data_IF_612680590445
#
_entry.id   IF_612680590445
#
_cell.length_a   1.000
_cell.length_b   1.000
_cell.length_c   1.000
_cell.angle_alpha   90.00
_cell.angle_beta   90.00
_cell.angle_gamma   90.00
#
_symmetry.space_group_name_H-M   'P 1'
#
loop_
_entity.id
_entity.type
_entity.pdbx_description
1 polymer ?
#
# COMPACT_ATOMS: atom_id res chain seq x y z
N UNK A 1 41.53 38.18 -47.52
CA UNK A 1 40.57 37.09 -47.69
C UNK A 1 41.19 35.63 -47.08
N UNK A 2 42.29 35.65 -45.92
CA UNK A 2 42.72 34.77 -45.67
C UNK A 2 41.94 33.76 -44.36
N UNK A 3 40.42 34.10 -44.11
CA UNK A 3 40.34 33.66 -42.29
C UNK A 3 39.21 32.80 -42.90
N UNK A 4 38.55 32.91 -44.11
CA UNK A 4 37.64 31.71 -45.11
C UNK A 4 38.65 30.37 -45.07
N UNK A 5 39.57 30.29 -45.70
CA UNK A 5 40.18 29.41 -46.06
C UNK A 5 40.71 28.68 -45.24
N UNK A 6 41.03 29.51 -44.01
CA UNK A 6 41.62 28.45 -43.10
C UNK A 6 40.42 27.80 -42.14
N UNK A 7 39.27 28.06 -41.96
CA UNK A 7 37.85 27.82 -41.52
C UNK A 7 37.47 26.86 -42.08
N UNK A 8 37.59 26.78 -43.77
CA UNK A 8 37.31 25.22 -44.70
C UNK A 8 38.32 24.53 -44.09
N UNK A 9 39.39 24.39 -44.64
CA UNK A 9 40.84 23.42 -43.81
C UNK A 9 40.60 23.05 -42.36
N UNK A 10 39.87 23.72 -41.35
CA UNK A 10 39.77 23.46 -40.53
C UNK A 10 38.87 22.34 -40.00
N UNK A 11 37.08 22.18 -41.02
CA UNK A 11 36.69 21.60 -40.93
C UNK A 11 36.85 20.47 -41.64
N UNK A 12 37.40 20.36 -42.92
CA UNK A 12 38.18 19.68 -43.92
C UNK A 12 38.80 18.29 -42.58
N UNK A 13 39.77 18.85 -41.74
CA UNK A 13 40.69 18.38 -41.01
C UNK A 13 39.82 17.61 -40.19
N UNK A 14 38.67 17.93 -39.04
CA UNK A 14 37.91 17.69 -38.26
C UNK A 14 37.28 16.39 -39.02
N UNK A 15 36.43 16.53 -40.26
CA UNK A 15 35.99 15.55 -41.29
C UNK A 15 36.94 14.25 -41.26
N UNK A 16 37.77 14.71 -41.82
CA UNK A 16 39.25 13.47 -42.26
C UNK A 16 39.63 12.69 -40.54
N UNK A 17 39.65 13.66 -39.72
CA UNK A 17 40.53 13.19 -38.12
C UNK A 17 38.70 12.15 -37.78
N UNK A 18 37.67 12.55 -38.28
CA UNK A 18 36.34 11.78 -37.20
C UNK A 18 36.52 10.70 -38.36
N UNK A 19 36.71 10.50 -39.54
CA UNK A 19 36.63 9.53 -40.60
C UNK A 19 37.45 8.77 -40.49
N UNK A 20 38.97 8.80 -39.90
CA UNK A 20 39.79 7.87 -39.46
C UNK A 20 39.93 7.27 -38.25
N UNK A 21 39.34 8.21 -37.03
CA UNK A 21 38.78 7.36 -35.96
C UNK A 21 37.82 6.31 -36.37
N UNK A 22 36.48 6.76 -36.96
CA UNK A 22 35.61 5.27 -37.30
C UNK A 22 36.62 4.04 -38.19
N UNK A 23 37.42 4.44 -38.91
CA UNK A 23 37.99 3.41 -39.85
C UNK A 23 38.90 2.23 -38.48
N UNK A 24 39.47 3.25 -37.92
CA UNK A 24 39.89 2.63 -36.99
C UNK A 24 39.38 1.87 -35.42
N UNK A 25 38.32 2.37 -35.06
CA UNK A 25 37.81 1.31 -34.52
C UNK A 25 36.85 0.39 -35.15
N UNK A 26 36.30 0.20 -36.40
CA UNK A 26 35.87 -0.77 -37.53
C UNK A 26 37.00 -2.01 -37.30
N UNK A 27 38.68 -1.66 -37.67
CA UNK A 27 39.42 -2.58 -37.88
C UNK A 27 39.66 -3.33 -36.49
N UNK A 28 39.67 -2.51 -35.32
CA UNK A 28 39.75 -3.43 -33.86
C UNK A 28 38.51 -3.82 -33.70
N UNK A 29 37.01 -3.76 -34.17
CA UNK A 29 36.22 -4.37 -34.08
C UNK A 29 36.22 -6.03 -34.52
N UNK A 30 36.43 -5.63 -35.84
CA UNK A 30 36.91 -7.00 -36.73
C UNK A 30 37.94 -7.75 -36.38
N UNK A 31 39.03 -6.80 -35.51
CA UNK A 31 40.26 -8.15 -34.94
C UNK A 31 39.47 -8.54 -33.92
N UNK A 32 38.88 -8.61 -33.33
CA UNK A 32 38.06 -9.00 -32.15
C UNK A 32 37.18 -10.14 -32.66
N UNK A 33 37.03 -9.84 -33.43
CA UNK A 33 35.64 -10.97 -34.28
C UNK A 33 36.67 -12.26 -34.94
N UNK A 34 37.43 -12.55 -34.85
CA UNK A 34 37.93 -13.88 -34.69
C UNK A 34 37.28 -14.62 -34.07
N UNK A 35 36.18 -15.18 -34.87
CA UNK A 35 35.55 -16.81 -33.74
C UNK A 35 36.88 -17.70 -33.45
N UNK A 36 37.79 -17.62 -32.40
CA UNK A 36 38.31 -18.66 -32.23
C UNK A 36 37.29 -20.31 -32.13
N UNK A 37 37.95 -20.57 -33.81
CA UNK A 37 37.16 -22.40 -34.28
C UNK A 37 38.01 -22.91 -33.90
N UNK A 38 38.21 -23.49 -32.58
CA UNK A 38 38.82 -24.41 -32.13
C UNK A 38 38.14 -25.78 -32.00
N UNK A 39 38.60 -26.94 -32.18
CA UNK A 39 37.63 -27.95 -31.73
C UNK A 39 37.83 -28.28 -30.30
N UNK A 40 36.68 -28.25 -29.27
CA UNK A 40 36.48 -28.02 -28.20
C UNK A 40 37.38 -30.16 -27.56
N UNK A 41 38.13 -29.87 -26.84
CA UNK A 41 38.27 -31.48 -26.65
C UNK A 41 37.35 -31.74 -25.62
N UNK A 42 37.33 -33.47 -25.19
CA UNK A 42 36.27 -33.28 -24.61
C UNK A 42 36.54 -33.41 -22.71
N UNK A 43 37.85 -33.05 -22.53
CA UNK A 43 37.55 -32.47 -21.46
C UNK A 43 37.49 -31.10 -21.01
N UNK A 44 37.65 -30.08 -21.91
CA UNK A 44 37.28 -28.91 -22.05
C UNK A 44 35.79 -28.90 -22.42
N UNK A 45 35.29 -29.18 -22.94
CA UNK A 45 33.72 -29.85 -22.72
C UNK A 45 32.90 -29.98 -21.69
N UNK A 46 33.14 -31.03 -21.08
CA UNK A 46 33.06 -31.83 -19.84
C UNK A 46 33.13 -30.70 -18.89
N UNK A 47 34.68 -30.11 -18.40
CA UNK A 47 34.34 -29.34 -17.57
C UNK A 47 33.40 -27.96 -17.58
N UNK A 48 33.11 -27.39 -19.03
CA UNK A 48 31.98 -26.51 -19.35
C UNK A 48 30.26 -27.35 -18.69
N UNK A 49 30.41 -28.09 -19.13
CA UNK A 49 29.02 -28.58 -19.07
C UNK A 49 28.83 -28.99 -17.12
N UNK A 50 30.58 -29.05 -16.26
CA UNK A 50 29.90 -29.04 -14.84
C UNK A 50 29.93 -27.53 -14.19
N UNK A 51 30.74 -26.98 -14.34
CA UNK A 51 30.57 -25.35 -14.26
C UNK A 51 28.69 -24.87 -14.64
N UNK A 52 28.59 -25.21 -15.86
CA UNK A 52 27.24 -24.75 -16.14
C UNK A 52 25.99 -25.07 -15.37
N UNK A 53 26.19 -26.20 -14.68
CA UNK A 53 25.41 -26.57 -13.99
C UNK A 53 25.41 -26.37 -12.61
N UNK A 54 26.79 -26.12 -11.84
CA UNK A 54 26.95 -25.61 -10.73
C UNK A 54 26.22 -23.80 -10.68
N UNK A 55 26.74 -23.06 -11.84
CA UNK A 55 26.05 -22.13 -12.07
C UNK A 55 24.49 -21.67 -11.88
N UNK A 56 23.64 -23.07 -12.80
CA UNK A 56 22.57 -22.90 -12.66
C UNK A 56 21.98 -23.59 -11.25
N UNK A 57 22.52 -24.58 -10.70
CA UNK A 57 22.36 -24.77 -9.50
C UNK A 57 22.04 -23.21 -8.40
N UNK A 58 23.54 -22.53 -8.49
CA UNK A 58 23.34 -21.11 -8.29
C UNK A 58 22.28 -20.37 -8.23
N UNK A 59 21.76 -20.51 -9.22
CA UNK A 59 21.07 -19.32 -9.94
C UNK A 59 19.66 -20.19 -9.02
N UNK A 60 19.44 -21.37 -9.39
CA UNK A 60 18.08 -21.71 -8.43
C UNK A 60 17.77 -21.58 -7.39
N UNK A 61 19.38 -21.31 -5.91
CA UNK A 61 19.69 -21.30 -5.25
C UNK A 61 18.70 -19.90 -5.06
N UNK A 62 19.60 -18.76 -5.54
CA UNK A 62 19.52 -17.47 -5.20
C UNK A 62 17.96 -16.95 -5.50
N UNK A 63 17.28 -17.53 -6.79
CA UNK A 63 15.96 -17.62 -6.98
C UNK A 63 14.82 -18.02 -5.66
N UNK A 64 15.20 -19.10 -5.11
CA UNK A 64 14.57 -19.62 -4.07
C UNK A 64 15.05 -18.68 -2.80
N UNK A 65 15.96 -18.11 -2.43
CA UNK A 65 16.15 -16.96 -1.13
C UNK A 65 15.08 -16.06 -2.14
N UNK A 66 15.55 -15.46 -3.13
CA UNK A 66 14.85 -13.93 -3.09
C UNK A 66 13.09 -14.42 -3.60
N UNK A 67 12.52 -15.35 -3.72
CA UNK A 67 11.12 -15.96 -3.84
C UNK A 67 10.58 -15.85 -2.42
N UNK A 68 11.70 -16.60 -1.41
CA UNK A 68 11.65 -16.88 0.22
C UNK A 68 10.84 -15.41 0.32
N UNK A 69 12.47 -14.87 0.23
CA UNK A 69 11.99 -12.77 0.57
C UNK A 69 10.10 -12.12 0.35
N UNK A 70 10.22 -12.31 -0.63
CA UNK A 70 8.83 -11.91 -1.70
C UNK A 70 7.87 -12.53 -0.58
N UNK A 71 8.13 -13.68 -0.74
CA UNK A 71 6.66 -14.04 0.45
C UNK A 71 6.87 -13.56 1.57
N UNK A 72 7.50 -13.42 2.42
CA UNK A 72 7.87 -13.28 3.63
C UNK A 72 7.20 -11.53 3.23
N UNK A 73 7.62 -10.74 2.41
CA UNK A 73 7.62 -8.89 2.54
C UNK A 73 5.72 -9.33 1.91
N UNK A 74 5.72 -9.96 1.23
CA UNK A 74 4.09 -10.77 1.04
C UNK A 74 3.03 -10.71 2.72
N UNK A 75 3.34 -11.10 3.26
CA UNK A 75 3.05 -12.26 4.83
C UNK A 75 2.75 -10.77 5.65
N UNK A 76 3.73 -9.93 5.71
CA UNK A 76 4.06 -8.67 6.51
C UNK A 76 3.23 -7.77 6.05
N UNK A 77 3.35 -7.22 4.88
CA UNK A 77 2.09 -6.45 4.08
C UNK A 77 0.52 -6.78 4.65
N UNK A 78 0.51 -7.97 4.23
CA UNK A 78 -0.70 -8.50 4.71
C UNK A 78 -1.42 -8.29 6.16
N UNK A 79 -0.35 -8.98 6.75
CA UNK A 79 -0.79 -8.97 8.15
C UNK A 79 -1.08 -7.48 8.67
N UNK A 80 -0.30 -6.43 8.43
CA UNK A 80 -0.56 -5.28 8.38
C UNK A 80 -1.78 -4.58 7.71
N UNK A 81 -2.26 -4.90 6.65
CA UNK A 81 -3.69 -4.74 6.06
C UNK A 81 -4.69 -5.16 6.99
N UNK A 82 -4.64 -6.21 7.49
CA UNK A 82 -5.43 -6.92 8.27
C UNK A 82 -5.62 -6.37 9.80
N UNK A 83 -4.59 -5.88 10.17
CA UNK A 83 -4.74 -5.02 11.40
C UNK A 83 -5.47 -3.99 11.30
N UNK A 84 -4.98 -2.99 10.30
CA UNK A 84 -5.72 -1.64 9.89
C UNK A 84 -7.03 -2.28 9.82
N UNK A 85 -7.84 -2.74 8.53
CA UNK A 85 -8.86 -3.06 9.07
C UNK A 85 -9.42 -3.59 10.16
N UNK A 86 -9.06 -4.47 11.41
CA UNK A 86 -9.53 -4.59 12.59
C UNK A 86 -9.65 -3.38 13.38
N UNK A 87 -8.74 -2.41 13.43
CA UNK A 87 -8.95 -1.33 14.12
C UNK A 87 -10.27 -0.40 13.59
N UNK A 88 -10.23 -0.11 11.65
CA UNK A 88 -11.53 0.25 11.74
C UNK A 88 -12.45 -0.17 11.95
N UNK A 89 -12.93 -1.60 11.81
CA UNK A 89 -13.78 -2.37 12.15
C UNK A 89 -14.23 -2.12 13.75
N UNK A 90 -13.47 -2.32 14.70
CA UNK A 90 -13.71 -1.87 16.58
C UNK A 90 -13.70 -0.71 16.29
N UNK A 91 -13.52 0.48 15.49
CA UNK A 91 -13.91 1.88 15.28
C UNK A 91 -15.47 2.21 14.92
N UNK A 92 -15.83 1.52 14.20
CA UNK A 92 -17.21 1.31 13.55
C UNK A 92 -18.23 0.71 14.64
N UNK A 93 -17.97 -0.43 15.29
CA UNK A 93 -18.79 -1.23 16.47
C UNK A 93 -18.85 -0.41 17.34
N UNK A 94 -17.86 0.76 18.24
CA UNK A 94 -17.61 1.51 18.89
C UNK A 94 -18.75 2.65 18.15
N UNK A 95 -18.90 3.46 17.61
CA UNK A 95 -19.09 4.38 17.01
C UNK A 95 -20.78 4.21 17.13
N UNK A 96 -21.32 2.41 16.12
CA UNK A 96 -22.29 2.28 16.05
C UNK A 96 -22.97 1.81 17.72
N UNK A 97 -22.29 1.06 18.46
CA UNK A 97 -22.94 1.67 20.37
C UNK A 97 -23.07 2.56 20.68
N UNK A 98 -22.12 3.55 20.73
CA UNK A 98 -22.04 4.98 20.66
C UNK A 98 -23.92 5.53 20.15
N UNK A 99 -24.19 5.38 18.85
CA UNK A 99 -24.86 6.24 18.59
C UNK A 99 -26.64 4.83 18.72
N UNK A 100 -26.37 3.41 19.09
CA UNK A 100 -27.66 2.65 20.13
C UNK A 100 -27.58 3.17 21.25
N UNK A 101 -26.84 3.86 22.05
CA UNK A 101 -27.00 4.46 23.61
C UNK A 101 -27.66 5.67 23.25
N UNK A 102 -27.41 6.37 22.37
CA UNK A 102 -28.09 7.54 21.92
C UNK A 102 -29.53 7.48 21.71
N UNK A 103 -29.49 6.48 20.64
CA UNK A 103 -30.88 6.56 20.53
C UNK A 103 -31.70 5.76 21.40
N UNK A 104 -31.19 5.05 22.53
CA UNK A 104 -31.96 4.65 23.85
C UNK A 104 -32.58 5.48 25.06
N UNK A 105 -31.01 6.31 24.90
CA UNK A 105 -31.61 7.82 25.59
C UNK A 105 -32.37 8.59 25.53
N UNK A 106 -32.61 8.93 23.88
CA UNK A 106 -33.55 9.61 23.58
C UNK A 106 -35.37 9.09 23.53
N UNK A 107 -35.57 8.03 23.42
CA UNK A 107 -36.21 6.71 23.33
C UNK A 107 -36.79 7.10 25.06
N UNK A 108 -35.78 7.28 26.01
CA UNK A 108 -36.42 6.96 27.32
C UNK A 108 -37.03 8.18 27.68
N UNK A 109 -35.99 8.96 27.07
CA UNK A 109 -36.35 10.76 27.48
C UNK A 109 -38.03 10.98 26.74
N UNK A 110 -38.17 10.89 25.12
CA UNK A 110 -39.21 10.42 25.23
C UNK A 110 -40.93 9.82 25.73
N UNK A 111 -40.31 8.87 25.92
CA UNK A 111 -41.43 7.80 27.15
C UNK A 111 -41.58 8.61 28.60
N UNK A 112 -40.74 9.62 29.49
CA UNK A 112 -40.58 10.11 30.79
C UNK A 112 -41.21 11.57 30.12
N UNK A 113 -41.25 11.98 29.00
CA UNK A 113 -42.34 13.28 28.96
C UNK A 113 -43.73 12.84 28.33
N UNK A 114 -43.86 11.70 27.91
CA UNK A 114 -45.04 11.36 27.54
C UNK A 114 -46.04 10.53 28.75
N UNK A 115 -44.82 10.37 29.57
CA UNK A 115 -45.65 10.18 31.22
C UNK A 115 -46.54 10.57 31.40
N UNK A 116 -48.02 10.67 31.66
CA UNK A 116 -49.23 10.54 32.56
C UNK A 116 -49.18 11.76 33.96
N UNK A 117 -48.94 13.08 33.78
CA UNK A 117 -48.80 13.50 35.17
C UNK A 117 -50.13 13.02 36.34
N UNK A 118 -49.04 12.62 37.37
CA UNK A 118 -49.58 12.70 38.75
C UNK A 118 -50.95 13.87 39.15
N UNK A 119 -52.27 13.92 39.38
CA UNK A 119 -53.58 14.87 39.35
C UNK A 119 -52.90 15.08 40.99
N UNK A 120 -52.53 16.33 41.51
CA UNK A 120 -52.53 16.31 42.67
C UNK A 120 -53.70 15.94 43.69
N UNK A 121 -53.47 15.37 44.84
CA UNK A 121 -54.91 14.67 45.25
C UNK A 121 -55.73 15.90 45.65
N UNK A 122 -57.46 15.37 45.35
CA UNK A 122 -58.14 16.74 45.35
C UNK A 122 -58.09 17.02 46.61
N UNK A 123 -58.54 18.60 47.10
CA UNK A 123 -58.62 18.82 49.04
C UNK A 123 -60.39 19.07 48.71
N UNK A 124 -61.01 19.01 49.55
CA UNK A 124 -62.15 19.43 49.68
C UNK A 124 -62.36 20.49 49.68
N UNK A 125 -63.37 21.42 48.81
CA UNK A 125 -64.22 22.61 48.46
C UNK A 125 -64.10 23.59 49.70
N UNK A 126 -64.91 22.94 50.78
CA UNK A 126 -65.43 23.39 51.93
C UNK A 126 -64.49 24.05 53.08
N UNK A 127 -63.61 22.64 53.49
CA UNK A 127 -62.52 22.60 54.73
C UNK A 127 -61.20 22.78 54.07
N UNK A 128 -61.33 22.70 53.04
CA UNK A 128 -59.69 22.27 51.80
C UNK A 128 -59.08 20.95 52.71
N UNK A 129 -59.59 20.06 53.50
CA UNK A 129 -58.69 18.59 54.02
C UNK A 129 -58.65 17.31 52.99
N UNK A 130 -57.58 17.33 52.84
CA UNK A 130 -57.34 16.20 51.70
C UNK A 130 -58.14 14.63 52.00
N UNK A 131 -58.51 14.45 53.32
CA UNK A 131 -59.58 13.43 53.84
C UNK A 131 -60.33 13.22 53.12
N UNK A 132 -61.36 13.82 52.25
CA UNK A 132 -62.78 13.79 52.10
C UNK A 132 -62.92 15.11 50.95
N UNK A 133 -64.08 14.60 50.58
CA UNK A 133 -65.00 15.42 49.50
C UNK A 133 -65.22 16.09 49.94
N UNK A 134 -66.26 17.23 48.85
CA UNK A 134 -67.04 18.38 49.55
C UNK A 134 -68.56 18.07 49.75
N UNK A 135 -68.92 16.39 49.09
CA UNK A 135 -69.40 15.71 49.11
C UNK A 135 -70.17 15.22 50.88
N UNK A 136 -68.62 14.37 51.15
CA UNK A 136 -68.59 13.98 52.74
C UNK A 136 -68.45 14.76 53.55
N UNK A 137 -68.46 16.10 53.18
CA UNK A 137 -67.68 16.87 54.65
C UNK A 137 -68.78 17.09 55.14
N UNK A 138 -68.62 16.57 56.90
CA UNK A 138 -69.48 16.82 57.74
C UNK A 138 -68.74 18.43 57.86
N UNK A 139 -69.88 18.85 57.85
CA UNK A 139 -69.24 20.72 57.98
C UNK A 139 -69.24 21.31 59.59
#
# INVERSE_FOLDING_TARGET
MAMHSAALLADENRQLRSGNLRQKQKKEQRREYISDGGTLSVAEGTARIKRRREEEEERVKRRREEEEERVKRRRVKEEERVKRRRVKEDEQTKRRREEEERVKRRIEEEQELSAPRQRAPPRCSKCRSFEHTARTCNG
#
